data_IF_026127535826
#
_entry.id   IF_026127535826
#
_cell.length_a   1.000
_cell.length_b   1.000
_cell.length_c   1.000
_cell.angle_alpha   90.00
_cell.angle_beta   90.00
_cell.angle_gamma   90.00
#
_symmetry.space_group_name_H-M   'P 1'
#
loop_
_entity.id
_entity.type
_entity.pdbx_description
1 polymer ?
2 non-polymer ?
3 water ?
#
# COMPACT_ATOMS: atom_id res chain seq x y z
N UNK A 5 4.66 -14.95 24.24
CA UNK A 5 5.20 -15.79 23.12
C UNK A 5 4.03 -16.32 22.24
N UNK A 6 3.90 -15.78 21.01
CA UNK A 6 2.76 -16.09 20.12
C UNK A 6 3.02 -17.14 19.02
N UNK A 7 2.08 -18.09 18.83
CA UNK A 7 2.09 -19.14 17.78
C UNK A 7 0.76 -19.17 17.00
N UNK A 8 0.63 -20.07 16.00
CA UNK A 8 -0.61 -20.26 15.21
C UNK A 8 -1.83 -20.64 16.08
N UNK A 9 -1.55 -21.42 17.12
CA UNK A 9 -2.52 -21.90 18.13
C UNK A 9 -3.23 -20.81 18.89
N UNK A 10 -2.60 -19.62 18.97
CA UNK A 10 -3.22 -18.48 19.70
C UNK A 10 -4.40 -17.79 18.98
N UNK A 11 -4.71 -18.22 17.76
CA UNK A 11 -5.69 -17.47 16.93
C UNK A 11 -6.76 -18.41 16.48
N UNK A 12 -7.97 -17.86 16.26
CA UNK A 12 -9.08 -18.56 15.60
C UNK A 12 -9.14 -17.98 14.22
N UNK A 13 -9.19 -18.87 13.23
CA UNK A 13 -9.10 -18.53 11.79
C UNK A 13 -10.52 -18.44 11.30
N UNK A 14 -10.93 -17.25 10.86
CA UNK A 14 -12.37 -16.98 10.63
C UNK A 14 -12.74 -16.98 9.17
N UNK A 15 -12.11 -16.16 8.34
CA UNK A 15 -12.56 -15.99 6.97
C UNK A 15 -11.34 -15.70 6.14
N UNK A 16 -11.30 -16.22 4.91
CA UNK A 16 -10.29 -15.81 3.92
C UNK A 16 -10.63 -14.40 3.38
N UNK A 17 -9.69 -13.46 3.54
CA UNK A 17 -9.90 -12.07 3.09
C UNK A 17 -9.38 -11.88 1.66
N UNK A 18 -8.33 -12.60 1.32
CA UNK A 18 -7.75 -12.51 -0.01
C UNK A 18 -6.59 -13.46 -0.18
N UNK A 19 -6.21 -13.65 -1.44
CA UNK A 19 -5.01 -14.39 -1.82
C UNK A 19 -4.27 -13.53 -2.84
N UNK A 20 -2.95 -13.50 -2.69
CA UNK A 20 -2.06 -12.73 -3.56
C UNK A 20 -1.16 -13.73 -4.26
N UNK A 21 -0.12 -13.25 -4.94
CA UNK A 21 0.77 -14.18 -5.65
C UNK A 21 1.52 -15.10 -4.69
N UNK A 22 1.95 -14.57 -3.54
CA UNK A 22 2.85 -15.31 -2.62
C UNK A 22 2.21 -15.88 -1.33
N UNK A 23 0.92 -15.67 -1.13
CA UNK A 23 0.32 -16.16 0.10
C UNK A 23 -1.12 -15.74 0.26
N UNK A 24 -1.57 -15.75 1.52
CA UNK A 24 -2.96 -15.44 1.80
C UNK A 24 -3.14 -14.61 3.08
N UNK A 25 -4.29 -13.95 3.17
CA UNK A 25 -4.67 -13.15 4.34
C UNK A 25 -6.00 -13.67 4.93
N UNK A 26 -5.98 -13.98 6.21
CA UNK A 26 -7.13 -14.50 6.97
C UNK A 26 -7.56 -13.52 8.09
N UNK A 27 -8.86 -13.28 8.19
CA UNK A 27 -9.41 -12.60 9.37
C UNK A 27 -9.24 -13.57 10.55
N UNK A 28 -8.52 -13.12 11.58
CA UNK A 28 -8.31 -13.96 12.78
C UNK A 28 -8.82 -13.27 14.04
N UNK A 29 -9.06 -14.06 15.07
CA UNK A 29 -9.34 -13.50 16.40
C UNK A 29 -8.27 -14.02 17.29
N UNK A 30 -7.59 -13.12 18.03
CA UNK A 30 -6.69 -13.58 19.05
C UNK A 30 -7.50 -14.12 20.26
N UNK A 31 -7.33 -15.39 20.59
CA UNK A 31 -8.27 -16.04 21.54
C UNK A 31 -8.18 -15.38 22.92
N UNK A 32 -6.95 -15.13 23.37
CA UNK A 32 -6.71 -14.59 24.71
C UNK A 32 -7.39 -13.23 24.93
N UNK A 33 -7.51 -12.40 23.89
CA UNK A 33 -7.90 -11.01 24.06
C UNK A 33 -9.24 -10.69 23.39
N UNK A 34 -9.70 -11.52 22.46
CA UNK A 34 -10.96 -11.19 21.75
C UNK A 34 -10.75 -10.17 20.63
N UNK A 35 -9.50 -9.83 20.35
CA UNK A 35 -9.21 -8.84 19.30
C UNK A 35 -9.09 -9.44 17.92
N UNK A 36 -9.53 -8.67 16.93
CA UNK A 36 -9.54 -9.15 15.54
C UNK A 36 -8.40 -8.50 14.73
N UNK A 37 -7.76 -9.32 13.91
CA UNK A 37 -6.60 -8.89 13.08
C UNK A 37 -6.73 -9.52 11.70
N UNK A 38 -5.97 -8.99 10.72
CA UNK A 38 -5.71 -9.69 9.43
C UNK A 38 -4.35 -10.35 9.49
N UNK A 39 -4.35 -11.67 9.42
CA UNK A 39 -3.09 -12.38 9.41
C UNK A 39 -2.66 -12.73 8.00
N UNK A 40 -1.55 -12.11 7.57
CA UNK A 40 -0.93 -12.47 6.30
C UNK A 40 -0.01 -13.70 6.50
N UNK A 41 -0.25 -14.75 5.72
CA UNK A 41 0.48 -16.03 5.93
C UNK A 41 1.21 -16.36 4.62
N UNK A 42 2.52 -16.44 4.73
CA UNK A 42 3.37 -16.86 3.59
C UNK A 42 4.02 -18.21 3.85
N UNK A 43 4.07 -19.04 2.80
CA UNK A 43 4.88 -20.26 2.84
C UNK A 43 6.36 -19.96 2.54
N UNK A 44 7.24 -20.33 3.47
CA UNK A 44 8.69 -20.12 3.36
C UNK A 44 9.19 -20.68 2.04
N UNK A 45 8.67 -21.86 1.68
CA UNK A 45 9.07 -22.62 0.49
C UNK A 45 8.78 -21.79 -0.77
N UNK A 46 7.61 -21.13 -0.75
CA UNK A 46 7.17 -20.37 -1.92
C UNK A 46 7.99 -19.10 -2.06
N UNK A 47 8.17 -18.38 -0.95
CA UNK A 47 9.03 -17.18 -0.86
C UNK A 47 10.49 -17.42 -1.37
N UNK A 48 11.13 -18.48 -0.87
CA UNK A 48 12.42 -18.95 -1.35
C UNK A 48 12.41 -19.25 -2.83
N UNK A 49 11.51 -20.13 -3.27
CA UNK A 49 11.42 -20.53 -4.69
C UNK A 49 11.15 -19.38 -5.67
N UNK A 50 10.42 -18.33 -5.25
CA UNK A 50 10.04 -17.20 -6.13
C UNK A 50 10.99 -15.99 -5.95
N UNK A 51 12.04 -16.18 -5.17
CA UNK A 51 13.02 -15.13 -4.87
C UNK A 51 12.46 -13.91 -4.14
N UNK A 52 11.47 -14.17 -3.27
CA UNK A 52 10.72 -13.08 -2.60
C UNK A 52 11.18 -12.85 -1.19
N UNK A 53 12.32 -13.48 -0.87
CA UNK A 53 12.88 -13.45 0.46
C UNK A 53 13.26 -12.04 0.85
N UNK A 54 14.05 -11.38 0.00
CA UNK A 54 14.49 -10.02 0.31
C UNK A 54 13.30 -9.01 0.52
N UNK A 55 12.28 -9.09 -0.34
CA UNK A 55 11.07 -8.25 -0.22
C UNK A 55 10.32 -8.53 1.11
N UNK A 56 10.23 -9.82 1.48
CA UNK A 56 9.47 -10.24 2.67
C UNK A 56 10.16 -9.64 3.92
N UNK A 57 11.48 -9.74 3.96
CA UNK A 57 12.28 -9.19 5.08
C UNK A 57 12.24 -7.69 5.08
N UNK A 58 12.26 -7.08 3.90
CA UNK A 58 12.04 -5.61 3.85
C UNK A 58 10.66 -5.27 4.42
N UNK A 59 9.62 -5.98 4.00
CA UNK A 59 8.25 -5.64 4.50
C UNK A 59 8.23 -5.74 6.04
N UNK A 60 8.79 -6.85 6.52
CA UNK A 60 8.94 -7.09 7.97
C UNK A 60 9.65 -5.93 8.64
N UNK A 61 10.82 -5.53 8.11
CA UNK A 61 11.57 -4.41 8.70
C UNK A 61 10.82 -3.12 8.73
N UNK A 62 10.23 -2.76 7.59
CA UNK A 62 9.59 -1.46 7.45
C UNK A 62 8.35 -1.38 8.35
N UNK A 63 7.58 -2.46 8.42
CA UNK A 63 6.45 -2.53 9.39
C UNK A 63 6.94 -2.38 10.85
N UNK A 64 8.04 -3.05 11.24
CA UNK A 64 8.50 -2.89 12.64
C UNK A 64 8.97 -1.46 12.96
N UNK A 65 9.48 -0.77 11.95
CA UNK A 65 10.16 0.49 12.15
C UNK A 65 9.26 1.73 11.94
N UNK A 66 8.02 1.51 11.53
CA UNK A 66 7.15 2.64 11.18
C UNK A 66 5.85 2.67 12.00
N UNK A 67 5.37 3.87 12.31
CA UNK A 67 4.16 4.09 13.11
C UNK A 67 3.56 5.34 12.48
N UNK A 68 2.48 5.16 11.73
CA UNK A 68 1.83 6.28 11.10
C UNK A 68 0.36 5.96 11.02
N UNK A 69 -0.50 6.98 11.19
CA UNK A 69 -1.93 6.75 11.13
C UNK A 69 -2.38 6.14 9.77
N UNK A 70 -1.64 6.36 8.66
CA UNK A 70 -2.09 5.85 7.36
C UNK A 70 -1.27 4.73 6.77
N UNK A 71 -0.46 4.09 7.63
CA UNK A 71 0.27 2.88 7.27
C UNK A 71 -0.28 1.76 8.14
N UNK A 72 -0.53 0.60 7.54
CA UNK A 72 -1.03 -0.58 8.27
C UNK A 72 -0.07 -0.95 9.40
N UNK A 73 -0.60 -1.05 10.62
CA UNK A 73 0.14 -1.35 11.84
C UNK A 73 0.28 -2.86 12.03
N UNK A 74 1.51 -3.27 12.29
CA UNK A 74 1.87 -4.66 12.56
C UNK A 74 1.80 -4.91 14.06
N UNK A 75 1.08 -5.96 14.47
CA UNK A 75 0.98 -6.33 15.90
C UNK A 75 2.05 -7.39 16.29
N UNK A 76 2.13 -8.48 15.54
CA UNK A 76 3.09 -9.58 15.73
C UNK A 76 3.64 -9.97 14.38
N UNK A 77 4.91 -10.39 14.34
CA UNK A 77 5.40 -11.27 13.31
C UNK A 77 6.11 -12.44 13.95
N UNK A 78 5.85 -13.62 13.40
CA UNK A 78 6.38 -14.83 13.95
C UNK A 78 6.41 -15.85 12.82
N UNK A 79 7.10 -16.95 13.08
CA UNK A 79 7.36 -17.95 12.05
C UNK A 79 7.20 -19.33 12.64
N UNK A 80 6.84 -20.28 11.77
CA UNK A 80 6.81 -21.69 12.14
C UNK A 80 7.86 -22.34 11.26
N UNK A 81 7.93 -23.67 11.24
CA UNK A 81 8.96 -24.32 10.46
C UNK A 81 8.69 -24.05 8.98
N UNK A 82 7.40 -23.91 8.62
CA UNK A 82 7.08 -23.73 7.21
C UNK A 82 6.38 -22.40 6.83
N UNK A 83 6.11 -21.53 7.82
CA UNK A 83 5.35 -20.31 7.56
C UNK A 83 5.91 -19.05 8.17
N UNK A 84 5.62 -17.93 7.51
CA UNK A 84 5.89 -16.63 8.07
C UNK A 84 4.55 -15.94 8.22
N UNK A 85 4.32 -15.37 9.41
CA UNK A 85 2.99 -14.82 9.79
C UNK A 85 3.08 -13.34 10.21
N UNK A 86 2.38 -12.47 9.48
CA UNK A 86 2.25 -11.06 9.85
C UNK A 86 0.85 -10.87 10.42
N UNK A 87 0.74 -10.48 11.69
CA UNK A 87 -0.58 -10.17 12.29
C UNK A 87 -0.70 -8.67 12.33
N UNK A 88 -1.57 -8.17 11.49
CA UNK A 88 -1.75 -6.74 11.35
C UNK A 88 -3.15 -6.29 11.69
N UNK A 89 -3.34 -4.99 11.86
CA UNK A 89 -4.70 -4.47 12.08
C UNK A 89 -5.51 -4.87 10.86
N UNK A 90 -6.78 -5.19 11.12
CA UNK A 90 -7.73 -5.56 10.10
C UNK A 90 -8.31 -4.27 9.47
N UNK A 91 -8.13 -4.07 8.16
CA UNK A 91 -8.70 -2.87 7.51
C UNK A 91 -10.11 -3.22 7.02
N UNK A 92 -11.11 -2.92 7.88
CA UNK A 92 -12.48 -3.42 7.76
C UNK A 92 -13.12 -2.87 6.51
N UNK A 93 -12.65 -1.72 6.01
CA UNK A 93 -13.26 -1.06 4.84
C UNK A 93 -12.88 -1.68 3.47
N UNK A 94 -12.03 -2.70 3.51
CA UNK A 94 -11.53 -3.43 2.30
C UNK A 94 -10.60 -2.56 1.40
N UNK A 95 -10.32 -3.06 0.21
CA UNK A 95 -9.45 -2.41 -0.76
C UNK A 95 -10.24 -1.26 -1.42
N UNK A 96 -9.57 -0.15 -1.72
CA UNK A 96 -10.21 1.00 -2.35
C UNK A 96 -10.81 0.62 -3.69
N UNK A 97 -10.20 -0.33 -4.38
CA UNK A 97 -10.74 -0.83 -5.65
C UNK A 97 -12.19 -1.33 -5.54
N UNK A 98 -12.51 -2.05 -4.46
CA UNK A 98 -13.85 -2.56 -4.20
C UNK A 98 -14.82 -1.40 -4.37
N UNK A 99 -14.49 -0.27 -3.74
CA UNK A 99 -15.34 0.92 -3.77
C UNK A 99 -15.31 1.59 -5.12
N UNK A 100 -14.09 1.81 -5.64
CA UNK A 100 -13.98 2.59 -6.84
C UNK A 100 -14.59 1.87 -8.04
N UNK A 101 -14.38 0.55 -8.16
CA UNK A 101 -15.11 -0.38 -9.06
C UNK A 101 -16.58 -0.07 -9.20
N UNK A 102 -17.23 -0.11 -8.05
CA UNK A 102 -18.66 -0.04 -7.90
C UNK A 102 -19.15 1.36 -8.20
N UNK A 103 -18.41 2.38 -7.79
CA UNK A 103 -18.92 3.75 -7.92
C UNK A 103 -18.41 4.47 -9.16
N UNK A 104 -17.45 3.82 -9.85
CA UNK A 104 -16.83 4.27 -11.10
C UNK A 104 -15.75 5.35 -10.86
N UNK A 105 -16.13 6.39 -10.12
CA UNK A 105 -15.32 7.60 -9.94
C UNK A 105 -15.63 8.11 -8.52
N UNK A 106 -14.62 8.63 -7.79
CA UNK A 106 -14.87 9.37 -6.58
C UNK A 106 -15.02 10.83 -6.95
N UNK A 107 -15.77 11.59 -6.14
CA UNK A 107 -15.83 13.03 -6.32
C UNK A 107 -14.42 13.63 -6.11
N UNK A 108 -14.15 14.81 -6.64
CA UNK A 108 -12.90 15.50 -6.32
C UNK A 108 -12.65 15.68 -4.81
N UNK A 109 -13.68 15.97 -4.02
CA UNK A 109 -13.51 16.17 -2.57
C UNK A 109 -13.07 14.88 -1.91
N UNK A 110 -13.65 13.76 -2.32
CA UNK A 110 -13.32 12.47 -1.72
C UNK A 110 -11.90 12.03 -2.15
N UNK A 111 -11.58 12.20 -3.45
CA UNK A 111 -10.16 11.95 -3.89
C UNK A 111 -9.14 12.81 -3.15
N UNK A 112 -9.52 14.08 -2.89
CA UNK A 112 -8.65 15.02 -2.20
C UNK A 112 -8.34 14.53 -0.78
N UNK A 113 -9.37 14.04 -0.10
CA UNK A 113 -9.29 13.50 1.21
C UNK A 113 -8.35 12.30 1.21
N UNK A 114 -8.59 11.34 0.30
CA UNK A 114 -7.68 10.18 0.23
C UNK A 114 -6.26 10.59 -0.18
N UNK A 115 -6.15 11.42 -1.21
CA UNK A 115 -4.81 11.97 -1.62
C UNK A 115 -4.02 12.63 -0.48
N UNK A 116 -4.69 13.47 0.34
CA UNK A 116 -4.01 14.10 1.49
C UNK A 116 -3.41 13.09 2.50
N UNK A 117 -4.18 12.04 2.83
CA UNK A 117 -3.74 10.95 3.68
C UNK A 117 -2.56 10.17 3.13
N UNK A 118 -2.59 9.92 1.82
CA UNK A 118 -1.49 9.26 1.14
C UNK A 118 -0.26 10.17 1.16
N UNK A 119 -0.41 11.46 0.89
CA UNK A 119 0.71 12.44 0.94
C UNK A 119 1.34 12.48 2.36
N UNK A 120 0.47 12.55 3.37
CA UNK A 120 0.91 12.50 4.76
C UNK A 120 1.80 11.29 5.06
N UNK A 121 1.35 10.08 4.69
CA UNK A 121 2.09 8.83 4.86
C UNK A 121 3.42 8.85 4.09
N UNK A 122 3.38 9.28 2.83
CA UNK A 122 4.63 9.28 1.97
C UNK A 122 5.66 10.30 2.47
N UNK A 123 5.17 11.46 2.90
CA UNK A 123 6.03 12.49 3.57
C UNK A 123 6.75 11.90 4.79
N UNK A 124 6.01 11.29 5.71
CA UNK A 124 6.61 10.53 6.81
C UNK A 124 7.69 9.51 6.31
N UNK A 125 7.34 8.61 5.37
CA UNK A 125 8.32 7.64 4.89
C UNK A 125 9.59 8.30 4.32
N UNK A 126 9.42 9.32 3.47
CA UNK A 126 10.53 10.03 2.86
C UNK A 126 11.34 10.76 3.98
N UNK A 127 10.66 11.64 4.72
CA UNK A 127 11.30 12.61 5.61
C UNK A 127 11.81 12.05 6.89
N UNK A 128 11.06 11.11 7.43
CA UNK A 128 11.34 10.60 8.75
C UNK A 128 11.97 9.26 8.65
N UNK A 129 11.67 8.49 7.61
CA UNK A 129 12.20 7.12 7.60
C UNK A 129 13.27 6.88 6.52
N UNK A 130 13.55 7.90 5.73
CA UNK A 130 14.38 7.71 4.54
C UNK A 130 13.99 6.46 3.71
N UNK A 131 12.68 6.31 3.52
CA UNK A 131 12.16 5.18 2.78
C UNK A 131 11.48 5.70 1.50
N UNK A 132 11.68 4.98 0.40
CA UNK A 132 10.92 5.24 -0.84
C UNK A 132 10.04 4.01 -1.00
N UNK A 133 8.75 4.26 -1.24
CA UNK A 133 7.73 3.19 -1.18
C UNK A 133 7.74 2.33 -2.44
N UNK A 134 7.82 3.02 -3.58
CA UNK A 134 8.01 2.43 -4.92
C UNK A 134 6.84 1.61 -5.49
N UNK A 135 5.85 1.25 -4.67
CA UNK A 135 4.76 0.34 -5.10
C UNK A 135 3.36 0.98 -5.01
N UNK A 136 3.29 2.29 -5.20
CA UNK A 136 2.01 2.98 -5.02
C UNK A 136 1.07 2.70 -6.21
N UNK A 137 0.06 1.89 -5.93
CA UNK A 137 -0.92 1.47 -6.91
C UNK A 137 -2.22 1.35 -6.15
N UNK A 138 -3.33 1.35 -6.86
CA UNK A 138 -4.64 1.30 -6.21
C UNK A 138 -4.84 0.08 -5.30
N UNK A 139 -4.41 -1.08 -5.80
CA UNK A 139 -4.43 -2.32 -5.04
C UNK A 139 -3.77 -2.21 -3.66
N UNK A 140 -2.81 -1.33 -3.46
CA UNK A 140 -2.16 -1.26 -2.12
C UNK A 140 -2.83 -0.26 -1.15
N UNK A 141 -4.04 0.23 -1.50
CA UNK A 141 -4.78 1.18 -0.68
C UNK A 141 -6.03 0.51 -0.17
N UNK A 142 -6.20 0.52 1.17
CA UNK A 142 -7.38 0.00 1.86
C UNK A 142 -7.96 1.12 2.70
N UNK A 143 -9.13 0.83 3.25
CA UNK A 143 -9.81 1.72 4.18
C UNK A 143 -9.98 0.98 5.49
N UNK A 144 -9.71 1.71 6.57
CA UNK A 144 -9.93 1.18 7.94
C UNK A 144 -11.41 1.33 8.29
N UNK A 145 -11.78 0.84 9.46
CA UNK A 145 -13.23 0.85 9.86
C UNK A 145 -13.81 2.26 9.93
N UNK A 146 -12.96 3.28 10.08
CA UNK A 146 -13.44 4.68 10.09
C UNK A 146 -13.54 5.35 8.71
N UNK A 147 -12.95 4.71 7.69
CA UNK A 147 -12.93 5.26 6.34
C UNK A 147 -11.64 6.02 6.03
N UNK A 148 -10.61 5.90 6.89
CA UNK A 148 -9.30 6.46 6.62
C UNK A 148 -8.45 5.46 5.82
N UNK A 149 -7.59 6.00 4.95
CA UNK A 149 -6.62 5.24 4.19
C UNK A 149 -5.68 4.41 5.03
N UNK A 150 -5.39 3.21 4.52
CA UNK A 150 -4.23 2.45 4.99
C UNK A 150 -3.46 2.00 3.76
N UNK A 151 -2.18 2.37 3.68
CA UNK A 151 -1.29 1.78 2.69
C UNK A 151 -0.79 0.45 3.22
N UNK A 152 -0.79 -0.57 2.35
CA UNK A 152 -0.45 -1.90 2.79
C UNK A 152 0.62 -2.42 1.79
N UNK A 153 1.43 -3.39 2.23
CA UNK A 153 2.41 -4.02 1.38
C UNK A 153 3.65 -3.15 1.16
N UNK A 154 4.69 -3.49 1.93
CA UNK A 154 5.92 -2.72 1.97
C UNK A 154 7.11 -3.50 1.37
N UNK A 155 6.85 -4.59 0.65
CA UNK A 155 7.93 -5.42 0.12
C UNK A 155 8.88 -4.75 -0.86
N UNK A 156 8.36 -3.77 -1.63
CA UNK A 156 9.21 -3.06 -2.61
C UNK A 156 9.84 -1.76 -2.07
N UNK A 157 9.65 -1.48 -0.79
CA UNK A 157 10.29 -0.28 -0.22
C UNK A 157 11.81 -0.30 -0.37
N UNK A 158 12.38 0.89 -0.48
CA UNK A 158 13.81 1.06 -0.39
C UNK A 158 14.16 1.86 0.83
N UNK A 159 15.00 1.26 1.69
CA UNK A 159 15.43 1.89 2.97
C UNK A 159 16.71 2.68 2.77
N UNK A 160 17.05 3.55 3.72
CA UNK A 160 18.30 4.30 3.70
C UNK A 160 18.46 5.29 2.56
N UNK A 161 17.35 5.79 2.00
CA UNK A 161 17.38 6.73 0.87
C UNK A 161 17.13 8.15 1.39
N UNK A 162 18.22 8.91 1.43
CA UNK A 162 18.26 10.21 2.07
C UNK A 162 18.26 11.22 0.92
N UNK A 163 17.41 12.24 1.03
CA UNK A 163 17.38 13.35 0.06
C UNK A 163 17.30 12.81 -1.39
N UNK A 164 18.24 13.29 -2.21
CA UNK A 164 18.32 12.99 -3.62
C UNK A 164 19.03 11.70 -4.01
N UNK A 165 19.32 10.82 -3.04
CA UNK A 165 19.92 9.51 -3.40
C UNK A 165 19.07 8.70 -4.39
N UNK A 166 19.77 7.93 -5.22
CA UNK A 166 19.16 7.25 -6.35
C UNK A 166 19.03 5.76 -6.04
N UNK A 167 18.18 5.09 -6.80
CA UNK A 167 17.98 3.66 -6.71
C UNK A 167 18.05 3.14 -8.11
N UNK A 168 18.31 1.86 -8.26
CA UNK A 168 18.26 1.33 -9.60
C UNK A 168 17.44 0.09 -9.89
N UNK A 170 14.65 -2.21 -10.96
CA UNK A 170 13.44 -2.14 -11.79
C UNK A 170 12.33 -2.99 -11.11
N UNK A 171 11.29 -2.33 -10.65
CA UNK A 171 10.27 -3.01 -9.83
C UNK A 171 8.99 -2.17 -9.83
N UNK A 172 7.88 -2.80 -9.49
CA UNK A 172 6.58 -2.13 -9.51
C UNK A 172 5.68 -2.80 -10.55
N UNK A 173 4.39 -2.50 -10.50
CA UNK A 173 3.40 -3.08 -11.40
C UNK A 173 3.41 -2.26 -12.69
N UNK A 174 3.43 -2.96 -13.86
CA UNK A 174 3.59 -2.31 -15.19
C UNK A 174 2.77 -1.02 -15.45
N UNK A 175 1.47 -1.01 -15.11
CA UNK A 175 0.61 0.18 -15.34
C UNK A 175 0.97 1.39 -14.47
N UNK A 176 1.70 1.14 -13.38
CA UNK A 176 2.00 2.16 -12.41
C UNK A 176 3.49 2.70 -12.43
N UNK A 177 4.32 2.17 -13.32
CA UNK A 177 5.75 2.50 -13.36
C UNK A 177 5.96 3.94 -13.85
N UNK A 178 6.76 4.70 -13.12
CA UNK A 178 7.17 6.04 -13.49
C UNK A 178 8.09 5.95 -14.76
N UNK A 179 8.06 6.98 -15.65
CA UNK A 179 8.95 7.05 -16.83
C UNK A 179 10.39 6.80 -16.45
N UNK A 180 10.89 7.38 -15.35
CA UNK A 180 12.35 7.20 -15.03
C UNK A 180 12.70 5.79 -14.59
N UNK A 181 11.72 5.06 -14.06
CA UNK A 181 11.91 3.63 -13.80
C UNK A 181 12.00 2.83 -15.10
N UNK A 182 11.11 3.13 -16.07
CA UNK A 182 11.13 2.44 -17.37
C UNK A 182 12.40 2.81 -18.14
N UNK A 183 12.93 4.02 -17.91
CA UNK A 183 14.20 4.46 -18.59
C UNK A 183 15.33 3.53 -18.12
N UNK A 184 15.22 3.11 -16.85
CA UNK A 184 16.15 2.15 -16.21
C UNK A 184 17.57 2.76 -16.18
N UNK A 185 17.63 4.01 -15.77
CA UNK A 185 18.93 4.72 -15.73
C UNK A 185 19.12 5.42 -14.39
N UNK A 186 18.55 4.81 -13.34
CA UNK A 186 18.45 5.30 -11.95
C UNK A 186 17.24 6.19 -11.77
N UNK A 187 16.74 6.19 -10.53
CA UNK A 187 15.63 7.05 -10.19
C UNK A 187 15.68 7.41 -8.72
N UNK A 188 14.84 8.36 -8.32
CA UNK A 188 14.83 8.86 -6.96
C UNK A 188 13.45 8.76 -6.32
N UNK A 189 13.26 9.46 -5.20
CA UNK A 189 12.03 9.37 -4.39
C UNK A 189 10.78 9.96 -5.09
N UNK A 190 10.96 10.75 -6.14
CA UNK A 190 9.80 11.34 -6.83
C UNK A 190 9.01 10.28 -7.58
N UNK A 191 9.52 9.06 -7.65
CA UNK A 191 8.70 7.96 -8.22
C UNK A 191 7.41 7.79 -7.41
N UNK A 192 7.43 8.12 -6.12
CA UNK A 192 6.21 7.98 -5.29
C UNK A 192 5.14 9.01 -5.69
N UNK A 193 5.57 10.16 -6.21
CA UNK A 193 4.64 11.22 -6.57
C UNK A 193 4.02 10.93 -7.90
N UNK A 194 4.78 10.29 -8.79
CA UNK A 194 4.24 9.70 -9.99
C UNK A 194 3.07 8.72 -9.60
N UNK A 195 3.33 7.81 -8.67
CA UNK A 195 2.32 6.89 -8.17
C UNK A 195 1.13 7.59 -7.55
N UNK A 196 1.35 8.66 -6.79
CA UNK A 196 0.22 9.44 -6.24
C UNK A 196 -0.65 10.00 -7.39
N UNK A 197 0.04 10.54 -8.40
CA UNK A 197 -0.59 10.97 -9.66
C UNK A 197 -1.46 9.92 -10.26
N UNK A 198 -0.94 8.68 -10.39
CA UNK A 198 -1.69 7.60 -11.05
C UNK A 198 -2.96 7.22 -10.23
N UNK A 199 -2.80 7.04 -8.90
CA UNK A 199 -3.94 6.63 -8.09
C UNK A 199 -4.99 7.72 -8.00
N UNK A 200 -4.58 9.00 -7.89
CA UNK A 200 -5.55 10.11 -7.82
C UNK A 200 -6.26 10.28 -9.17
N UNK A 201 -5.54 9.97 -10.24
CA UNK A 201 -6.13 9.95 -11.57
C UNK A 201 -7.23 8.88 -11.65
N UNK A 202 -6.93 7.63 -11.23
CA UNK A 202 -7.90 6.55 -11.21
C UNK A 202 -9.13 6.94 -10.38
N UNK A 203 -8.90 7.54 -9.23
CA UNK A 203 -9.98 7.97 -8.32
C UNK A 203 -10.92 9.00 -8.98
N UNK A 204 -10.35 10.03 -9.57
CA UNK A 204 -11.15 11.11 -10.17
C UNK A 204 -11.66 10.86 -11.59
N UNK A 205 -10.98 9.99 -12.35
CA UNK A 205 -11.23 9.81 -13.80
C UNK A 205 -11.84 8.46 -14.11
N UNK A 206 -11.62 7.47 -13.24
CA UNK A 206 -12.29 6.20 -13.34
C UNK A 206 -11.55 5.20 -14.22
N UNK A 207 -10.29 5.50 -14.60
CA UNK A 207 -9.49 4.64 -15.45
C UNK A 207 -8.02 5.05 -15.26
N UNK A 208 -7.10 4.19 -15.66
CA UNK A 208 -5.67 4.46 -15.68
C UNK A 208 -5.37 5.59 -16.64
N UNK A 209 -4.36 6.42 -16.30
CA UNK A 209 -3.95 7.48 -17.22
C UNK A 209 -3.44 6.88 -18.58
N UNK A 210 -2.78 5.73 -18.51
CA UNK A 210 -2.21 5.06 -19.69
C UNK A 210 -2.47 3.59 -19.60
N UNK A 211 -2.99 3.05 -20.68
CA UNK A 211 -3.25 1.62 -20.74
C UNK A 211 -3.08 1.02 -22.14
N UNK A 212 -2.32 -0.07 -22.21
CA UNK A 212 -2.42 -1.00 -23.32
C UNK A 212 -2.14 -2.38 -22.79
N UNK A 213 -2.84 -3.38 -23.33
CA UNK A 213 -2.62 -4.73 -22.82
C UNK A 213 -1.27 -5.32 -23.23
N UNK A 214 -0.71 -4.86 -24.33
CA UNK A 214 0.72 -5.09 -24.65
C UNK A 214 1.63 -4.20 -23.79
N UNK A 215 2.54 -4.78 -23.01
CA UNK A 215 3.46 -4.01 -22.17
C UNK A 215 4.38 -3.03 -22.90
N UNK A 216 4.85 -3.42 -24.08
CA UNK A 216 5.75 -2.57 -24.86
C UNK A 216 5.03 -1.29 -25.28
N UNK A 217 3.79 -1.46 -25.71
CA UNK A 217 2.90 -0.37 -26.06
C UNK A 217 2.49 0.50 -24.84
N UNK A 218 2.17 -0.15 -23.72
CA UNK A 218 1.92 0.56 -22.44
C UNK A 218 3.12 1.42 -22.06
N UNK A 219 4.31 0.82 -22.08
CA UNK A 219 5.55 1.53 -21.69
C UNK A 219 5.83 2.73 -22.62
N UNK A 220 5.49 2.59 -23.91
CA UNK A 220 5.65 3.72 -24.87
C UNK A 220 4.76 4.88 -24.47
N UNK A 221 3.50 4.60 -24.17
CA UNK A 221 2.55 5.60 -23.64
C UNK A 221 3.03 6.29 -22.38
N UNK A 222 3.43 5.52 -21.37
CA UNK A 222 3.95 6.09 -20.12
C UNK A 222 5.11 7.06 -20.36
N UNK A 223 6.07 6.64 -21.18
CA UNK A 223 7.22 7.46 -21.52
C UNK A 223 6.94 8.71 -22.39
N UNK A 224 6.07 8.57 -23.39
CA UNK A 224 5.95 9.57 -24.49
C UNK A 224 4.62 10.34 -24.56
N UNK A 225 3.52 9.74 -24.11
CA UNK A 225 2.19 10.32 -24.35
C UNK A 225 1.82 11.38 -23.32
N UNK A 226 1.42 12.58 -23.80
CA UNK A 226 0.98 13.62 -22.91
C UNK A 226 -0.33 13.13 -22.20
N UNK A 227 -0.43 13.40 -20.88
CA UNK A 227 -1.65 13.13 -20.07
C UNK A 227 -2.90 13.83 -20.65
N UNK A 228 -4.05 13.15 -20.67
CA UNK A 228 -5.33 13.80 -20.96
C UNK A 228 -6.31 13.46 -19.80
N UNK A 229 -7.33 14.30 -19.69
CA UNK A 229 -8.37 14.24 -18.65
C UNK A 229 -9.76 14.27 -19.25
N UNK A 230 -10.71 13.52 -18.64
CA UNK A 230 -12.10 13.79 -18.99
C UNK A 230 -12.37 15.32 -18.82
N UNK A 231 -13.18 15.89 -19.72
CA UNK A 231 -13.39 17.36 -19.75
C UNK A 231 -14.36 17.86 -18.64
N UNK A 232 -14.93 16.96 -17.86
CA UNK A 232 -15.60 17.37 -16.61
C UNK A 232 -14.63 17.69 -15.46
N UNK A 233 -13.35 17.28 -15.58
CA UNK A 233 -12.40 17.46 -14.47
C UNK A 233 -12.15 18.94 -14.21
N UNK A 234 -12.18 19.34 -12.94
CA UNK A 234 -11.99 20.72 -12.53
C UNK A 234 -10.55 21.14 -12.79
N UNK A 235 -10.32 22.47 -12.89
CA UNK A 235 -8.97 23.00 -13.27
C UNK A 235 -7.87 22.68 -12.25
N UNK A 236 -8.20 22.75 -10.96
CA UNK A 236 -7.18 22.53 -9.91
C UNK A 236 -6.75 21.07 -9.87
N UNK A 237 -7.71 20.16 -10.04
CA UNK A 237 -7.45 18.71 -10.11
C UNK A 237 -6.56 18.39 -11.30
N UNK A 238 -6.91 19.01 -12.43
CA UNK A 238 -6.14 18.84 -13.66
C UNK A 238 -4.73 19.38 -13.47
N UNK A 239 -4.58 20.53 -12.80
CA UNK A 239 -3.27 21.11 -12.50
C UNK A 239 -2.45 20.16 -11.61
N UNK A 240 -3.06 19.66 -10.54
CA UNK A 240 -2.37 18.74 -9.62
C UNK A 240 -1.88 17.49 -10.36
N UNK A 241 -2.80 16.82 -11.03
CA UNK A 241 -2.51 15.60 -11.77
C UNK A 241 -1.49 15.80 -12.88
N UNK A 242 -1.59 16.89 -13.66
CA UNK A 242 -0.56 17.21 -14.67
C UNK A 242 0.82 17.42 -14.02
N UNK A 243 0.87 18.10 -12.87
CA UNK A 243 2.12 18.32 -12.14
C UNK A 243 2.68 16.98 -11.61
N UNK A 244 1.83 16.09 -11.09
CA UNK A 244 2.31 14.78 -10.53
C UNK A 244 2.76 13.83 -11.64
N UNK A 245 2.17 13.99 -12.83
CA UNK A 245 2.43 13.08 -13.94
C UNK A 245 3.35 13.71 -15.02
N UNK A 246 4.11 14.74 -14.64
CA UNK A 246 5.27 15.14 -15.46
C UNK A 246 6.22 13.98 -15.68
N UNK A 247 6.68 13.81 -16.91
CA UNK A 247 7.55 12.69 -17.26
C UNK A 247 8.92 12.86 -16.61
N UNK A 248 9.37 14.11 -16.54
CA UNK A 248 10.71 14.39 -16.06
C UNK A 248 10.59 14.60 -14.55
N UNK A 249 11.25 13.73 -13.73
CA UNK A 249 11.02 13.89 -12.28
C UNK A 249 11.49 15.25 -11.74
N UNK A 250 12.47 15.86 -12.41
CA UNK A 250 12.91 17.20 -12.03
C UNK A 250 11.83 18.25 -12.27
N UNK A 251 10.93 18.04 -13.24
CA UNK A 251 9.81 18.98 -13.41
C UNK A 251 8.52 18.58 -12.67
N UNK A 252 8.51 17.41 -12.04
CA UNK A 252 7.29 16.87 -11.40
C UNK A 252 6.99 17.58 -10.08
N UNK A 253 5.72 17.77 -9.77
CA UNK A 253 5.35 18.25 -8.45
C UNK A 253 5.87 17.25 -7.41
N UNK A 254 6.58 17.75 -6.37
CA UNK A 254 7.30 16.92 -5.39
C UNK A 254 8.67 16.41 -5.79
N UNK A 255 9.12 16.80 -6.98
CA UNK A 255 10.36 16.30 -7.51
C UNK A 255 11.62 17.08 -7.11
N UNK A 256 11.45 18.18 -6.40
CA UNK A 256 12.58 19.02 -6.00
C UNK A 256 13.00 18.76 -4.58
N UNK A 257 13.78 19.68 -4.02
CA UNK A 257 14.30 19.46 -2.66
C UNK A 257 13.17 19.56 -1.58
N UNK A 258 12.07 20.24 -1.86
CA UNK A 258 10.96 20.37 -0.85
C UNK A 258 10.07 19.09 -0.72
N UNK A 259 10.24 18.15 -1.67
CA UNK A 259 9.55 16.84 -1.66
C UNK A 259 8.03 17.05 -1.52
N UNK A 260 7.41 16.40 -0.54
CA UNK A 260 5.95 16.51 -0.30
C UNK A 260 5.39 17.93 -0.06
N UNK A 261 6.21 18.84 0.50
CA UNK A 261 5.76 20.20 0.78
C UNK A 261 5.27 20.88 -0.46
N UNK A 262 5.88 20.56 -1.62
CA UNK A 262 5.43 21.15 -2.89
C UNK A 262 4.00 20.73 -3.24
N UNK A 263 3.67 19.47 -2.95
CA UNK A 263 2.31 18.93 -3.20
C UNK A 263 1.32 19.47 -2.17
N UNK A 264 1.74 19.49 -0.90
CA UNK A 264 0.93 20.05 0.20
C UNK A 264 0.46 21.49 -0.01
N UNK A 265 1.32 22.29 -0.63
CA UNK A 265 1.00 23.69 -1.01
C UNK A 265 0.33 23.91 -2.32
N UNK A 266 0.12 22.86 -3.15
CA UNK A 266 -0.64 23.01 -4.39
C UNK A 266 -2.07 23.47 -4.07
N UNK A 267 -2.62 24.31 -4.92
CA UNK A 267 -3.92 24.88 -4.68
C UNK A 267 -5.10 23.85 -4.67
N UNK A 268 -4.89 22.66 -5.24
CA UNK A 268 -5.87 21.55 -5.05
C UNK A 268 -6.10 21.26 -3.56
N UNK A 269 -5.04 21.36 -2.77
CA UNK A 269 -5.13 21.13 -1.32
C UNK A 269 -5.36 22.42 -0.48
N UNK A 270 -5.81 23.51 -1.12
CA UNK A 270 -5.99 24.82 -0.40
C UNK A 270 -6.97 24.63 0.77
N UNK A 271 -6.73 25.21 1.94
CA UNK A 271 -7.73 24.98 3.01
C UNK A 271 -7.50 23.71 3.83
N UNK A 272 -6.72 22.75 3.29
CA UNK A 272 -6.35 21.57 4.09
C UNK A 272 -5.30 21.98 5.12
N UNK A 273 -5.56 21.63 6.37
CA UNK A 273 -4.59 21.82 7.44
C UNK A 273 -3.89 20.49 7.68
N UNK A 274 -2.59 20.43 7.41
CA UNK A 274 -1.88 19.15 7.31
C UNK A 274 -1.71 18.47 8.62
N UNK A 275 -1.64 19.26 9.71
CA UNK A 275 -1.61 18.64 11.07
C UNK A 275 -2.94 17.98 11.37
N UNK A 276 -4.00 18.55 10.84
CA UNK A 276 -5.32 17.94 11.06
C UNK A 276 -5.49 16.63 10.24
N UNK A 277 -4.87 16.59 9.06
CA UNK A 277 -4.86 15.35 8.24
C UNK A 277 -4.20 14.27 9.09
N UNK A 278 -2.99 14.55 9.57
CA UNK A 278 -2.23 13.61 10.40
C UNK A 278 -3.00 13.11 11.63
N UNK A 279 -3.78 13.99 12.25
CA UNK A 279 -4.46 13.64 13.48
C UNK A 279 -5.85 13.03 13.21
N UNK A 280 -6.18 12.83 11.93
CA UNK A 280 -7.48 12.20 11.57
C UNK A 280 -8.66 13.09 11.96
N UNK A 281 -8.44 14.40 11.94
CA UNK A 281 -9.50 15.39 12.26
C UNK A 281 -10.36 15.76 11.06
N UNK A 282 -10.08 15.17 9.90
CA UNK A 282 -10.93 15.40 8.73
C UNK A 282 -11.92 14.23 8.66
N UNK A 283 -13.21 14.52 8.67
CA UNK A 283 -14.21 13.45 8.65
C UNK A 283 -14.16 12.68 7.29
N UNK A 284 -13.95 11.34 7.31
CA UNK A 284 -14.02 10.66 6.01
C UNK A 284 -15.36 10.87 5.28
N UNK A 285 -15.31 11.06 3.97
CA UNK A 285 -16.57 11.24 3.23
C UNK A 285 -17.36 9.92 3.11
N UNK A 286 -16.70 8.79 3.33
CA UNK A 286 -17.40 7.53 3.34
C UNK A 286 -17.00 6.75 4.58
N UNK A 287 -18.02 6.34 5.36
CA UNK A 287 -17.77 5.52 6.55
C UNK A 287 -18.20 4.08 6.22
N UNK A 288 -17.27 3.11 6.34
CA UNK A 288 -17.63 1.71 6.10
C UNK A 288 -18.80 1.30 7.01
N UNK A 289 -19.81 0.70 6.41
CA UNK A 289 -21.04 0.33 7.14
C UNK A 289 -20.97 -1.13 7.60
N UNK A 290 -19.88 -1.49 8.26
CA UNK A 290 -19.76 -2.82 8.85
C UNK A 290 -20.60 -2.90 10.14
N UNK A 291 -21.21 -4.05 10.39
CA UNK A 291 -22.15 -4.17 11.50
C UNK A 291 -21.55 -5.04 12.63
N UNK A 292 -20.41 -5.67 12.34
CA UNK A 292 -19.75 -6.40 13.38
C UNK A 292 -18.26 -6.29 13.16
N UNK A 293 -17.52 -6.76 14.16
CA UNK A 293 -16.08 -6.79 14.12
C UNK A 293 -15.57 -7.85 13.13
N UNK A 294 -16.43 -8.78 12.71
CA UNK A 294 -16.15 -9.82 11.68
C UNK A 294 -16.92 -9.68 10.32
N UNK A 295 -17.66 -8.59 10.13
CA UNK A 295 -18.38 -8.27 8.87
C UNK A 295 -17.30 -8.14 7.74
N UNK A 296 -17.47 -8.91 6.64
CA UNK A 296 -16.53 -8.85 5.51
C UNK A 296 -17.21 -8.39 4.25
N UNK A 297 -18.25 -7.57 4.39
CA UNK A 297 -18.96 -7.05 3.23
C UNK A 297 -18.12 -6.31 2.22
N UNK A 298 -16.96 -5.76 2.65
CA UNK A 298 -16.10 -4.98 1.73
C UNK A 298 -14.96 -5.81 1.14
N UNK A 299 -15.10 -7.13 1.25
CA UNK A 299 -14.23 -8.13 0.64
C UNK A 299 -15.02 -9.02 -0.34
N UNK A 300 -14.33 -9.40 -1.40
CA UNK A 300 -14.81 -10.28 -2.46
C UNK A 300 -15.32 -11.61 -1.98
N UNK A 301 -16.58 -11.94 -2.25
CA UNK A 301 -17.15 -13.22 -1.86
C UNK A 301 -16.34 -14.43 -2.41
N UNK A 302 -15.71 -14.26 -3.57
CA UNK A 302 -14.82 -15.24 -4.22
C UNK A 302 -13.78 -15.80 -3.19
N UNK A 303 -13.34 -14.91 -2.30
CA UNK A 303 -12.43 -15.26 -1.22
C UNK A 303 -13.13 -15.65 0.07
N UNK A 304 -14.08 -14.83 0.53
CA UNK A 304 -14.67 -15.05 1.87
C UNK A 304 -15.47 -16.36 2.00
N UNK A 305 -16.05 -16.85 0.88
CA UNK A 305 -16.76 -18.15 0.83
C UNK A 305 -15.86 -19.37 1.05
N UNK A 306 -14.56 -19.24 0.83
CA UNK A 306 -13.63 -20.38 0.86
C UNK A 306 -13.43 -21.01 2.27
N UNK A 307 -13.26 -22.33 2.35
CA UNK A 307 -12.95 -22.97 3.64
C UNK A 307 -11.48 -22.73 4.06
N UNK A 308 -11.24 -22.53 5.36
CA UNK A 308 -9.86 -22.36 5.88
C UNK A 308 -9.34 -23.69 6.52
N UNK A 309 -8.07 -24.06 6.31
CA UNK A 309 -7.44 -25.17 7.10
C UNK A 309 -5.94 -24.97 7.44
N UNK A 310 -5.46 -25.69 8.47
CA UNK A 310 -4.01 -25.80 8.85
C UNK A 310 -3.04 -26.24 7.71
N UNK A 311 -3.22 -25.76 6.47
CA UNK A 311 -2.17 -25.90 5.41
C UNK A 311 -2.25 -25.09 4.10
N UNK A 312 -3.39 -25.16 3.37
CA UNK A 312 -3.50 -24.51 2.04
C UNK A 312 -3.20 -23.02 2.04
N UNK A 318 8.37 -31.56 16.89
CA UNK A 318 9.23 -30.50 17.40
C UNK A 318 10.14 -29.94 16.28
N UNK A 319 9.73 -28.81 15.71
CA UNK A 319 10.43 -28.22 14.57
C UNK A 319 10.83 -26.74 14.78
N UNK A 320 10.87 -26.33 16.06
CA UNK A 320 11.21 -24.98 16.52
C UNK A 320 12.52 -24.40 15.91
N UNK A 321 13.54 -25.25 15.73
CA UNK A 321 14.90 -24.81 15.31
C UNK A 321 15.38 -25.19 13.91
N UNK A 322 14.49 -25.78 13.11
CA UNK A 322 14.82 -26.21 11.75
C UNK A 322 15.18 -24.97 10.90
N UNK A 323 16.32 -25.07 10.24
CA UNK A 323 16.80 -23.99 9.44
C UNK A 323 17.36 -24.66 8.20
N UNK A 324 16.52 -24.84 7.20
CA UNK A 324 16.95 -25.49 5.96
C UNK A 324 16.98 -24.50 4.78
N UNK A 325 17.45 -24.99 3.63
CA UNK A 325 17.54 -24.17 2.44
C UNK A 325 16.15 -23.84 1.86
N UNK A 326 15.23 -24.82 1.88
CA UNK A 326 13.87 -24.61 1.38
C UNK A 326 13.00 -23.84 2.37
N UNK A 327 13.31 -24.00 3.66
CA UNK A 327 12.63 -23.36 4.79
C UNK A 327 13.59 -22.78 5.82
N UNK A 328 14.16 -21.59 5.54
CA UNK A 328 15.11 -20.96 6.47
C UNK A 328 14.47 -20.46 7.78
N UNK A 329 15.27 -20.40 8.84
CA UNK A 329 14.89 -19.70 10.05
C UNK A 329 15.27 -18.22 9.85
N UNK A 330 14.26 -17.40 9.53
CA UNK A 330 14.43 -15.99 9.18
C UNK A 330 14.79 -15.12 10.40
N UNK A 331 15.56 -14.04 10.18
CA UNK A 331 15.85 -13.14 11.32
C UNK A 331 14.68 -12.18 11.59
N UNK A 332 14.52 -11.71 12.82
CA UNK A 332 13.53 -10.66 13.17
C UNK A 332 12.04 -11.08 13.02
N UNK A 333 11.78 -12.38 12.99
CA UNK A 333 10.40 -12.87 13.13
C UNK A 333 10.11 -13.32 14.57
N UNK A 334 10.24 -12.36 15.46
CA UNK A 334 10.14 -12.64 16.90
C UNK A 334 9.50 -11.41 17.55
N UNK A 335 8.63 -10.77 16.76
CA UNK A 335 8.17 -9.42 17.05
C UNK A 335 6.76 -9.30 17.64
N UNK A 336 6.70 -8.57 18.73
CA UNK A 336 5.43 -8.28 19.34
C UNK A 336 5.49 -6.81 19.70
N UNK A 337 4.64 -6.01 19.07
CA UNK A 337 4.66 -4.58 19.25
C UNK A 337 4.53 -4.24 20.75
N UNK A 338 5.34 -3.30 21.23
CA UNK A 338 5.27 -2.88 22.64
C UNK A 338 3.96 -2.18 22.93
N UNK A 339 3.28 -2.66 23.98
CA UNK A 339 2.02 -2.09 24.46
C UNK A 339 2.20 -0.66 24.99
#
# INVERSE_FOLDING_TARGET
GAMARVTMNEFEYLKLLGKGTFGKVILVKEKATGRYYAMKILKKEVIVAKDEVAHTLTENRVLQNSRHPFLTALKYSFQTHDRLCFVMEYANGGELFFHLSRERVFSEDRARFYGAEIVSALDYLHSEKNVVYRDLKLENLMLDKDGHIKITDFGLCKEGIKDGATMKXFCGTPEYLAPEVLEDNDYGRAVDWWGLGVVMYEMMCGRLPFYNQDHEKLFELILMEEIRFPRTLGPEAKSLLSGLLKKDPKQRLGGGSEDAKEIMQHRFFAGIVWQHVYEKKLSPPFKPQVTSETDTRYFDEEFTAQMITITPPDQDDSMECVDSERRPHFPQFDYSASSTA
#
